data_IF_530665305224
#
_entry.id   IF_530665305224
#
_cell.length_a   1.000
_cell.length_b   1.000
_cell.length_c   1.000
_cell.angle_alpha   90.00
_cell.angle_beta   90.00
_cell.angle_gamma   90.00
#
_symmetry.space_group_name_H-M   'P 1'
#
loop_
_entity.id
_entity.type
_entity.pdbx_description
1 polymer ?
#
# COMPACT_ATOMS: atom_id res chain seq x y z
N UNK A 1 -8.62 77.02 -21.55
CA UNK A 1 -8.79 76.25 -20.66
C UNK A 1 -7.92 75.15 -20.08
N UNK A 2 -6.55 75.28 -18.93
CA UNK A 2 -6.06 74.26 -18.67
C UNK A 2 -6.27 73.14 -17.98
N UNK A 3 -6.25 71.91 -17.73
CA UNK A 3 -6.70 70.92 -17.69
C UNK A 3 -4.89 70.34 -16.35
N UNK A 4 -5.15 70.53 -15.24
CA UNK A 4 -4.02 70.03 -14.58
C UNK A 4 -4.49 68.73 -14.27
N UNK A 5 -3.58 67.97 -14.69
CA UNK A 5 -2.78 66.57 -14.71
C UNK A 5 -2.75 66.23 -13.22
N UNK A 6 -3.68 65.88 -12.12
CA UNK A 6 -3.08 65.28 -10.80
C UNK A 6 -2.19 64.02 -10.94
N UNK A 7 -0.91 63.90 -11.05
CA UNK A 7 0.14 62.77 -10.93
C UNK A 7 -0.45 62.26 -9.64
N UNK A 8 -1.18 61.47 -9.85
CA UNK A 8 -0.59 59.68 -8.62
C UNK A 8 0.33 59.88 -8.54
N UNK A 9 1.40 59.90 -7.36
CA UNK A 9 2.56 59.73 -6.89
C UNK A 9 2.40 58.33 -6.52
N UNK A 10 2.51 56.87 -6.96
CA UNK A 10 2.90 55.32 -6.63
C UNK A 10 3.82 55.60 -5.90
N UNK A 11 3.11 55.11 -4.42
CA UNK A 11 3.94 55.02 -3.33
C UNK A 11 4.92 53.71 -3.43
N UNK A 12 5.96 54.27 -3.54
CA UNK A 12 7.13 52.83 -3.35
C UNK A 12 6.74 51.75 -2.55
N UNK A 13 7.27 50.39 -2.24
CA UNK A 13 7.27 49.57 -1.36
C UNK A 13 8.26 49.74 -1.01
N UNK A 14 8.40 49.54 0.32
CA UNK A 14 10.17 49.91 1.33
C UNK A 14 10.36 48.09 0.96
N UNK A 15 11.70 47.99 1.31
CA UNK A 15 12.54 46.92 1.47
C UNK A 15 12.02 46.14 3.06
N UNK A 16 11.85 46.74 3.75
CA UNK A 16 11.71 46.30 5.02
C UNK A 16 10.07 45.74 5.13
N UNK A 17 9.19 46.54 4.13
CA UNK A 17 7.52 45.79 4.42
C UNK A 17 7.84 44.83 3.76
N UNK A 18 8.58 44.50 2.47
CA UNK A 18 8.89 42.73 1.75
C UNK A 18 9.52 42.31 2.53
N UNK A 19 10.56 42.31 3.43
CA UNK A 19 11.12 41.56 4.29
C UNK A 19 10.33 41.23 5.10
N UNK A 20 9.77 41.99 6.05
CA UNK A 20 8.33 41.54 7.01
C UNK A 20 7.30 40.88 6.31
N UNK A 21 6.78 40.63 5.51
CA UNK A 21 6.32 39.91 4.87
C UNK A 21 6.90 38.59 4.57
N UNK A 22 7.75 38.56 3.50
CA UNK A 22 8.63 37.37 3.76
C UNK A 22 8.95 36.52 5.13
N UNK A 23 8.83 36.86 6.00
CA UNK A 23 10.04 36.51 7.04
C UNK A 23 8.30 36.24 7.99
N UNK A 24 7.24 36.71 8.06
CA UNK A 24 5.64 35.93 8.61
C UNK A 24 5.78 34.82 7.42
N UNK A 25 5.34 34.86 6.12
CA UNK A 25 5.15 33.83 5.15
C UNK A 25 6.20 32.42 5.67
N UNK A 26 7.47 32.71 5.86
CA UNK A 26 8.37 31.54 6.21
C UNK A 26 8.07 30.96 6.98
N UNK A 27 7.42 31.58 8.13
CA UNK A 27 7.65 31.16 9.87
C UNK A 27 6.34 30.45 9.69
N UNK A 28 5.03 30.83 9.11
CA UNK A 28 4.06 30.52 8.70
C UNK A 28 3.70 28.73 7.97
N UNK A 29 4.80 28.63 6.72
CA UNK A 29 5.19 27.97 6.38
C UNK A 29 5.89 26.73 6.82
N UNK A 30 6.63 27.23 7.89
CA UNK A 30 7.44 26.11 8.58
C UNK A 30 6.65 25.64 9.81
N UNK A 31 5.72 26.04 10.27
CA UNK A 31 4.65 25.47 11.34
C UNK A 31 3.26 24.49 10.75
N UNK A 32 3.51 25.24 9.12
CA UNK A 32 2.31 24.04 8.55
C UNK A 32 2.73 23.02 7.87
N UNK A 33 3.90 22.87 7.73
CA UNK A 33 4.86 21.63 6.78
C UNK A 33 4.17 20.29 7.83
N UNK A 34 4.81 20.05 8.96
CA UNK A 34 4.18 18.84 9.77
C UNK A 34 2.76 18.40 9.55
N UNK A 35 1.91 18.75 9.72
CA UNK A 35 0.28 18.99 9.27
C UNK A 35 0.34 18.54 8.36
N UNK A 36 0.75 19.17 6.78
CA UNK A 36 0.34 19.02 5.54
C UNK A 36 0.68 17.56 5.37
N UNK A 37 2.42 17.47 5.78
CA UNK A 37 2.61 15.98 4.72
C UNK A 37 1.69 14.85 5.88
N UNK A 38 1.28 14.85 6.56
CA UNK A 38 0.66 14.19 7.54
C UNK A 38 -0.77 13.91 6.63
N UNK A 39 -1.60 14.81 6.17
CA UNK A 39 -2.78 14.70 5.77
C UNK A 39 -2.44 14.17 4.41
N UNK A 40 -1.45 14.56 3.48
CA UNK A 40 -0.80 14.00 2.43
C UNK A 40 -0.99 12.56 2.25
N UNK A 41 -0.07 11.80 3.40
CA UNK A 41 0.08 10.47 3.14
C UNK A 41 -1.33 9.81 3.89
N UNK A 42 -2.44 10.21 4.75
CA UNK A 42 -3.80 9.76 4.94
C UNK A 42 -4.60 10.04 3.25
N UNK A 43 -4.07 10.82 2.59
CA UNK A 43 -5.29 10.69 1.35
C UNK A 43 -4.62 9.73 0.10
N UNK A 44 -2.79 9.68 0.36
CA UNK A 44 -2.44 8.59 -0.50
C UNK A 44 -2.92 6.87 0.18
N UNK A 45 -3.21 6.63 1.71
CA UNK A 45 -3.54 5.94 1.82
C UNK A 45 -4.95 4.96 1.96
N UNK A 46 -6.00 6.60 1.68
CA UNK A 46 -7.19 6.38 0.99
C UNK A 46 -7.76 6.06 -0.34
N UNK A 47 -6.40 6.35 -1.10
CA UNK A 47 -6.28 6.05 -2.64
C UNK A 47 -5.63 4.04 -2.41
N UNK A 48 -5.11 3.74 -1.38
CA UNK A 48 -4.89 2.63 -1.83
C UNK A 48 -5.55 1.82 -1.34
N UNK A 49 -6.60 2.13 -0.18
CA UNK A 49 -7.86 1.14 0.68
C UNK A 49 -8.44 1.52 -0.76
N UNK A 50 -8.87 2.21 -1.52
CA UNK A 50 -9.61 2.37 -2.81
C UNK A 50 -9.54 1.45 -3.94
N UNK A 51 -7.78 1.66 -4.69
CA UNK A 51 -7.61 0.85 -5.41
C UNK A 51 -7.62 -0.90 -4.69
N UNK A 52 -7.69 -1.17 -3.00
CA UNK A 52 -7.59 -2.51 -3.11
C UNK A 52 -8.93 -3.22 -2.58
N UNK A 53 -10.39 -2.02 -2.57
CA UNK A 53 -11.53 -2.29 -3.06
C UNK A 53 -11.75 -2.94 -4.61
N UNK A 54 -11.12 -2.46 -5.11
CA UNK A 54 -11.30 -2.66 -6.86
C UNK A 54 -10.68 -4.02 -7.16
N UNK A 55 -9.24 -3.96 -6.61
CA UNK A 55 -8.89 -5.29 -6.91
C UNK A 55 -9.66 -6.66 -5.98
N UNK A 56 -10.25 -5.98 -4.88
CA UNK A 56 -10.90 -7.19 -4.36
C UNK A 56 -12.24 -7.38 -5.08
N UNK A 57 -13.30 -7.00 -5.67
CA UNK A 57 -13.99 -6.79 -6.45
C UNK A 57 -13.58 -7.76 -8.19
N UNK A 58 -12.52 -7.47 -8.40
CA UNK A 58 -11.93 -8.03 -9.46
C UNK A 58 -11.78 -9.60 -9.09
N UNK A 59 -10.80 -9.90 -8.07
CA UNK A 59 -10.88 -11.49 -7.54
C UNK A 59 -12.37 -12.10 -7.48
N UNK A 60 -12.88 -11.60 -6.97
CA UNK A 60 -14.31 -12.18 -6.81
C UNK A 60 -14.80 -12.40 -8.42
N UNK A 61 -14.96 -11.32 -8.54
CA UNK A 61 -15.43 -11.89 -10.24
C UNK A 61 -14.18 -12.66 -11.18
N UNK A 62 -13.24 -13.08 -11.29
CA UNK A 62 -12.70 -14.49 -11.57
C UNK A 62 -12.82 -14.97 -10.70
N UNK A 63 -12.88 -15.29 -9.76
CA UNK A 63 -13.13 -16.59 -8.74
C UNK A 63 -14.75 -17.17 -8.99
N UNK A 64 -15.81 -15.93 -9.57
CA UNK A 64 -16.90 -16.86 -9.71
C UNK A 64 -17.18 -17.32 -10.77
N UNK A 65 -16.08 -17.00 -11.91
CA UNK A 65 -15.90 -17.33 -13.40
C UNK A 65 -15.08 -18.32 -13.67
N UNK A 66 -14.21 -18.86 -11.77
CA UNK A 66 -13.67 -19.85 -12.10
C UNK A 66 -13.67 -20.83 -10.87
N UNK A 67 -15.26 -21.27 -10.49
CA UNK A 67 -15.35 -22.49 -10.28
C UNK A 67 -15.42 -22.37 -8.93
N UNK A 68 -15.10 -20.63 -8.58
CA UNK A 68 -15.09 -20.49 -7.14
C UNK A 68 -13.81 -20.16 -6.69
N UNK A 69 -12.77 -20.46 -7.31
CA UNK A 69 -11.30 -20.41 -7.31
C UNK A 69 -10.53 -19.54 -7.70
N UNK A 70 -9.80 -18.84 -6.67
CA UNK A 70 -9.04 -17.31 -6.70
C UNK A 70 -7.58 -17.51 -7.69
N UNK A 71 -7.05 -16.67 -8.11
CA UNK A 71 -5.61 -16.86 -8.83
C UNK A 71 -4.82 -17.50 -8.12
N UNK A 72 -4.47 -18.48 -9.01
CA UNK A 72 -3.30 -19.64 -8.58
C UNK A 72 -2.74 -20.23 -9.33
N UNK A 73 -2.16 -20.89 -8.91
CA UNK A 73 -1.42 -22.51 -9.69
C UNK A 73 -2.52 -23.24 -10.78
N UNK A 74 -3.96 -23.85 -9.56
CA UNK A 74 -4.83 -24.45 -10.47
C UNK A 74 -5.43 -23.45 -11.60
N UNK A 75 -5.61 -22.25 -11.52
CA UNK A 75 -6.24 -21.13 -12.37
C UNK A 75 -5.12 -20.65 -13.70
N UNK A 76 -4.12 -21.18 -13.00
CA UNK A 76 -2.97 -20.52 -14.54
C UNK A 76 -3.36 -21.48 -15.40
N UNK A 77 -3.33 -20.42 -16.83
CA UNK A 77 -3.09 -21.01 -18.48
C UNK A 77 -2.06 -21.13 -18.54
N UNK A 78 -1.98 -21.77 -20.58
CA UNK A 78 -0.57 -22.34 -20.80
C UNK A 78 0.26 -21.25 -20.95
N UNK A 79 1.36 -21.35 -20.17
CA UNK A 79 2.25 -20.19 -19.94
C UNK A 79 2.47 -19.36 -18.88
N UNK A 80 0.77 -19.33 -17.55
CA UNK A 80 0.94 -18.94 -16.66
C UNK A 80 1.44 -19.87 -15.74
N UNK A 81 1.97 -19.37 -14.68
CA UNK A 81 1.97 -19.83 -13.24
C UNK A 81 1.18 -19.18 -12.08
N UNK A 82 1.23 -19.47 -11.24
CA UNK A 82 0.44 -19.23 -10.00
C UNK A 82 1.31 -19.25 -8.38
N UNK A 83 2.65 -19.25 -8.77
CA UNK A 83 3.66 -19.33 -7.71
C UNK A 83 4.52 -17.75 -6.47
N UNK A 84 4.19 -17.26 -7.52
CA UNK A 84 3.97 -15.85 -6.86
C UNK A 84 2.81 -14.60 -6.62
N UNK A 85 3.01 -13.92 -5.80
CA UNK A 85 2.06 -12.33 -6.09
C UNK A 85 1.79 -12.02 -7.04
N UNK A 86 2.91 -11.80 -8.04
CA UNK A 86 3.12 -10.82 -9.18
C UNK A 86 2.26 -11.91 -10.59
N UNK A 87 2.35 -13.44 -10.60
CA UNK A 87 2.36 -14.38 -11.18
C UNK A 87 0.33 -14.54 -10.82
N UNK A 88 -0.24 -14.28 -9.63
CA UNK A 88 -1.30 -14.35 -9.75
C UNK A 88 -2.26 -13.46 -9.90
N UNK A 89 -1.78 -12.04 -9.99
CA UNK A 89 -2.32 -10.73 -10.09
C UNK A 89 -2.08 -10.52 -12.38
N UNK A 90 -0.71 -11.14 -12.55
CA UNK A 90 -0.84 -10.97 -14.20
C UNK A 90 -2.01 -12.17 -14.52
N UNK A 91 -3.10 -13.02 -13.82
CA UNK A 91 -4.13 -13.71 -14.70
C UNK A 91 -5.29 -13.14 -14.39
N UNK A 92 -5.35 -12.20 -13.12
CA UNK A 92 -6.19 -10.84 -13.63
C UNK A 92 -6.37 -9.88 -15.03
N UNK A 93 -4.81 -9.91 -14.99
CA UNK A 93 -4.53 -8.45 -16.25
C UNK A 93 -5.01 -9.41 -17.60
N UNK A 94 -4.25 -10.26 -18.04
CA UNK A 94 -4.89 -11.60 -18.87
C UNK A 94 -5.99 -12.23 -19.32
N UNK A 95 -7.09 -12.12 -17.85
CA UNK A 95 -8.38 -12.36 -18.07
C UNK A 95 -9.17 -11.35 -18.13
N UNK A 96 -9.07 -9.95 -18.44
CA UNK A 96 -9.49 -8.54 -18.53
C UNK A 96 -10.47 -8.34 -17.33
N UNK A 97 -10.20 -8.74 -16.13
CA UNK A 97 -10.72 -8.23 -14.35
C UNK A 97 -10.04 -6.88 -14.16
N UNK A 98 -8.65 -6.81 -14.50
CA UNK A 98 -8.36 -5.40 -14.17
C UNK A 98 -7.56 -4.76 -15.55
N UNK A 99 -8.07 -3.71 -15.82
CA UNK A 99 -7.43 -3.24 -16.99
C UNK A 99 -5.72 -2.35 -17.06
N UNK A 100 -5.79 -2.34 -15.87
CA UNK A 100 -4.32 -1.22 -16.30
C UNK A 100 -3.61 -1.86 -14.72
N UNK A 101 -1.83 -2.32 -15.03
CA UNK A 101 -1.20 -3.01 -14.04
C UNK A 101 -0.57 -1.89 -12.79
N UNK A 102 -1.03 -0.24 -13.02
CA UNK A 102 -0.84 0.94 -11.98
C UNK A 102 -1.94 0.65 -10.92
N UNK A 103 -3.19 -0.61 -11.01
CA UNK A 103 -3.88 -1.44 -9.60
C UNK A 103 -2.77 -1.89 -8.87
N UNK A 104 -2.04 -2.27 -9.21
CA UNK A 104 -1.22 -3.11 -8.32
C UNK A 104 0.17 -2.23 -7.89
N UNK A 105 0.14 -1.07 -8.04
CA UNK A 105 1.32 -0.19 -7.28
C UNK A 105 0.86 0.94 -6.78
N UNK A 106 1.43 1.58 -5.90
CA UNK A 106 1.21 3.47 -5.67
C UNK A 106 3.01 3.79 -4.69
N UNK A 107 2.57 5.09 -5.48
CA UNK A 107 4.19 5.54 -4.66
C UNK A 107 5.12 5.65 -3.14
N UNK A 108 3.45 5.32 -2.50
CA UNK A 108 4.35 4.98 -0.61
C UNK A 108 5.45 4.10 -0.53
N UNK A 109 4.79 2.69 -1.26
CA UNK A 109 5.66 1.84 -1.16
C UNK A 109 6.82 1.60 -2.07
N UNK A 110 6.52 2.64 -3.28
CA UNK A 110 7.66 2.92 -4.20
C UNK A 110 9.37 3.18 -3.44
N UNK A 111 8.87 4.66 -2.89
CA UNK A 111 9.67 5.18 -2.30
C UNK A 111 10.20 4.54 -0.52
N UNK A 112 9.95 3.68 -0.43
CA UNK A 112 10.97 2.57 0.32
C UNK A 112 11.13 1.53 0.22
N UNK A 113 11.45 1.42 -1.33
CA UNK A 113 12.24 0.66 -1.60
C UNK A 113 11.27 -0.71 -2.19
N UNK A 114 10.17 -0.84 -1.58
CA UNK A 114 8.89 -2.01 -1.78
C UNK A 114 8.28 -1.72 -3.10
N UNK A 115 9.12 -2.31 -3.90
CA UNK A 115 8.40 -1.91 -5.74
C UNK A 115 9.06 -0.93 -5.82
N UNK A 116 10.12 -0.98 -6.70
CA UNK A 116 10.79 0.44 -7.29
C UNK A 116 10.41 1.00 -8.40
N UNK A 117 9.77 -0.33 -9.32
CA UNK A 117 9.78 -0.13 -10.58
C UNK A 117 8.16 0.32 -10.83
N UNK A 118 7.52 1.20 -11.28
CA UNK A 118 6.19 1.80 -11.93
C UNK A 118 6.22 0.81 -13.21
N UNK A 119 4.68 0.12 -13.19
CA UNK A 119 4.51 -1.03 -13.81
C UNK A 119 4.86 0.00 -15.41
N UNK A 120 5.11 -1.04 -16.51
CA UNK A 120 5.39 -0.37 -17.89
C UNK A 120 4.00 -0.61 -18.89
N UNK A 121 3.29 -1.16 -18.15
CA UNK A 121 1.37 -1.35 -19.08
C UNK A 121 1.57 -2.54 -20.08
N UNK A 122 2.65 -3.73 -19.35
CA UNK A 122 2.31 -4.49 -21.33
C UNK A 122 2.18 -5.70 -20.81
N UNK A 123 1.15 -6.14 -20.09
CA UNK A 123 0.02 -7.00 -19.53
C UNK A 123 0.54 -7.89 -18.05
N UNK A 124 1.89 -7.55 -17.92
CA UNK A 124 2.72 -8.84 -17.35
C UNK A 124 3.13 -8.43 -15.79
N UNK A 125 2.58 -8.37 -14.78
CA UNK A 125 3.93 -7.78 -13.53
C UNK A 125 4.66 -8.88 -13.42
N UNK A 126 6.26 -7.99 -13.64
CA UNK A 126 7.43 -8.40 -12.76
C UNK A 126 7.68 -7.73 -11.44
N UNK A 127 8.84 -8.02 -11.15
CA UNK A 127 9.27 -8.12 -9.76
C UNK A 127 9.51 -6.61 -9.49
N UNK A 128 8.70 -5.80 -8.76
CA UNK A 128 9.18 -4.65 -8.73
C UNK A 128 8.01 -3.84 -8.89
N UNK A 129 6.64 -4.33 -9.37
CA UNK A 129 5.59 -3.78 -10.00
C UNK A 129 4.86 -4.30 -9.31
N UNK A 130 4.51 -4.58 -8.40
CA UNK A 130 3.36 -4.64 -7.27
C UNK A 130 3.87 -5.07 -6.24
N UNK A 131 3.14 -4.21 -5.22
CA UNK A 131 2.89 -3.62 -4.15
C UNK A 131 2.05 -4.80 -3.03
N UNK A 132 1.03 -5.35 -3.72
CA UNK A 132 0.52 -6.65 -2.87
C UNK A 132 1.10 -7.69 -3.04
N UNK A 133 1.23 -8.37 -1.42
CA UNK A 133 0.91 -9.59 -1.15
C UNK A 133 -0.30 -10.26 -1.48
N UNK A 134 -0.04 -11.90 -1.44
CA UNK A 134 -1.50 -11.94 -1.68
C UNK A 134 -1.32 -13.78 -0.80
N UNK A 135 -2.58 -14.10 -1.00
CA UNK A 135 -2.96 -15.29 0.05
C UNK A 135 -3.91 -16.25 -1.34
N UNK A 136 -2.36 -17.14 -1.61
CA UNK A 136 -3.69 -18.17 -2.73
C UNK A 136 -3.45 -19.40 -2.11
N UNK A 137 -4.39 -20.61 -2.69
CA UNK A 137 -4.86 -21.64 -2.66
C UNK A 137 -6.42 -21.27 -1.92
N UNK A 138 -7.13 -19.94 -1.56
CA UNK A 138 -7.93 -19.96 -0.84
C UNK A 138 -9.22 -20.26 -2.24
N UNK A 139 -10.22 -20.20 -2.04
CA UNK A 139 -11.67 -20.33 -2.49
C UNK A 139 -12.91 -19.70 -2.11
N UNK A 140 -13.68 -19.10 -3.09
CA UNK A 140 -15.32 -18.86 -2.28
C UNK A 140 -15.81 -19.32 -1.04
N UNK A 141 -15.74 -20.49 -0.76
CA UNK A 141 -15.75 -21.82 0.23
C UNK A 141 -14.81 -20.88 1.56
N UNK A 142 -14.10 -20.52 1.36
CA UNK A 142 -12.84 -20.20 2.21
C UNK A 142 -13.37 -19.07 3.31
N UNK A 143 -12.82 -19.36 4.60
CA UNK A 143 -13.70 -18.66 5.78
C UNK A 143 -13.79 -16.79 5.69
N UNK A 144 -14.47 -16.16 5.49
CA UNK A 144 -14.66 -14.64 5.24
C UNK A 144 -13.94 -14.18 5.76
N UNK A 145 -12.98 -14.71 7.33
CA UNK A 145 -12.54 -13.59 7.80
C UNK A 145 -11.23 -13.62 7.55
N UNK A 146 -10.64 -15.17 6.81
CA UNK A 146 -9.08 -14.81 6.19
C UNK A 146 -8.52 -13.89 5.82
N UNK A 147 -7.21 -13.14 5.81
CA UNK A 147 -6.78 -12.23 4.23
C UNK A 147 -6.63 -12.71 3.27
N UNK A 148 -6.86 -12.34 2.62
CA UNK A 148 -6.83 -12.39 0.99
C UNK A 148 -5.43 -11.80 0.22
N UNK A 149 -5.31 -10.60 0.60
CA UNK A 149 -4.41 -9.75 0.13
C UNK A 149 -3.98 -8.59 0.68
N UNK A 150 -2.37 -7.99 0.94
CA UNK A 150 -2.10 -7.34 1.67
C UNK A 150 -0.81 -6.25 1.07
N UNK A 151 -1.09 -5.16 1.89
CA UNK A 151 0.42 -4.32 1.53
C UNK A 151 1.42 -4.33 2.58
N UNK A 152 2.77 -3.34 2.35
CA UNK A 152 3.57 -3.04 3.59
C UNK A 152 4.30 -4.53 3.67
N UNK A 153 4.62 -5.58 3.06
CA UNK A 153 4.89 -7.07 3.50
C UNK A 153 6.49 -6.52 2.78
N UNK A 154 7.34 -7.31 3.99
CA UNK A 154 8.81 -7.11 3.12
C UNK A 154 8.85 -8.88 3.40
N UNK A 155 8.12 -9.67 3.47
CA UNK A 155 8.30 -11.42 3.69
C UNK A 155 6.55 -11.99 4.12
N UNK A 156 6.65 -13.21 3.56
CA UNK A 156 5.45 -13.66 4.06
C UNK A 156 4.94 -13.73 5.43
N UNK A 157 3.91 -12.95 5.42
CA UNK A 157 3.64 -12.56 6.50
C UNK A 157 4.29 -11.83 7.26
N UNK A 158 4.85 -10.88 6.96
CA UNK A 158 5.95 -9.89 8.12
C UNK A 158 5.67 -8.90 7.39
N UNK A 159 5.78 -7.36 8.22
CA UNK A 159 5.01 -6.12 7.78
C UNK A 159 5.80 -4.65 8.01
N UNK A 160 6.66 -3.97 6.90
CA UNK A 160 7.28 -2.96 7.44
C UNK A 160 6.10 -1.81 8.21
N UNK A 161 6.58 -1.09 9.46
CA UNK A 161 6.20 -0.13 9.73
C UNK A 161 6.18 1.29 8.89
N UNK A 162 6.76 0.91 8.30
CA UNK A 162 7.25 2.39 7.56
C UNK A 162 6.43 3.20 6.89
N UNK A 163 5.18 2.19 5.88
CA UNK A 163 4.86 2.16 4.89
C UNK A 163 3.30 3.36 5.22
N UNK A 164 2.51 3.08 6.19
CA UNK A 164 1.40 3.97 6.43
C UNK A 164 1.71 4.00 8.30
N UNK A 165 3.30 4.17 8.87
CA UNK A 165 2.76 4.46 10.02
C UNK A 165 2.57 3.42 11.07
N UNK A 166 2.99 2.17 11.04
CA UNK A 166 2.76 1.00 12.19
C UNK A 166 1.30 0.56 11.17
N UNK A 167 1.07 0.39 10.09
CA UNK A 167 -0.45 0.19 10.06
C UNK A 167 0.06 -0.49 8.17
N UNK A 168 -0.56 -2.01 7.64
CA UNK A 168 -0.43 -2.40 6.45
C UNK A 168 -2.14 -2.57 5.77
N UNK A 169 -2.58 -2.04 4.61
CA UNK A 169 -3.80 -2.56 4.11
C UNK A 169 -4.15 -4.03 4.20
N UNK A 170 -4.79 -4.20 4.29
CA UNK A 170 -5.08 -5.91 4.32
C UNK A 170 -6.68 -5.77 3.71
N UNK A 171 -6.83 -6.94 3.33
CA UNK A 171 -8.10 -6.87 2.74
C UNK A 171 -8.58 -8.74 3.08
N UNK A 172 -9.69 -8.75 3.32
CA UNK A 172 -9.97 -10.09 3.68
C UNK A 172 -11.22 -10.86 2.72
N UNK A 173 -11.36 -11.92 2.93
CA UNK A 173 -12.47 -12.98 2.24
C UNK A 173 -13.94 -12.27 1.92
N UNK A 174 -13.97 -11.11 2.77
CA UNK A 174 -15.13 -10.49 3.30
C UNK A 174 -15.31 -9.31 2.41
N UNK A 175 -14.67 -8.86 1.27
CA UNK A 175 -14.51 -7.51 1.01
C UNK A 175 -13.94 -6.77 1.65
N UNK A 176 -14.01 -6.55 2.87
CA UNK A 176 -13.40 -5.49 3.68
C UNK A 176 -12.16 -5.12 3.30
N UNK A 177 -11.78 -3.77 3.15
CA UNK A 177 -9.99 -3.76 3.10
C UNK A 177 -9.85 -2.48 4.06
N UNK A 178 -9.07 -2.71 4.85
CA UNK A 178 -8.57 -1.45 5.90
C UNK A 178 -7.19 -1.41 6.10
N UNK A 179 -7.23 -0.06 5.98
CA UNK A 179 -5.50 -0.18 6.76
C UNK A 179 -5.87 -0.93 8.69
N UNK A 180 -5.03 -2.13 8.90
CA UNK A 180 -4.77 -2.18 10.07
C UNK A 180 -3.07 -2.47 10.68
N UNK A 181 -3.37 -2.47 12.01
CA UNK A 181 -2.37 -1.88 13.00
C UNK A 181 -1.51 -3.25 12.68
N UNK A 182 -0.14 -2.95 12.73
CA UNK A 182 1.38 -3.77 12.95
C UNK A 182 1.64 -3.96 14.01
N UNK A 183 1.68 -5.01 14.53
CA UNK A 183 2.44 -5.26 16.49
C UNK A 183 3.86 -5.55 15.96
N UNK A 184 4.03 -4.79 16.85
CA UNK A 184 5.76 -4.94 16.31
C UNK A 184 6.04 -5.21 18.25
N UNK A 185 7.57 -6.00 18.40
CA UNK A 185 7.84 -6.01 19.44
C UNK A 185 8.76 -5.08 20.21
N UNK A 186 8.07 -4.31 21.74
CA UNK A 186 8.62 -3.23 22.38
C UNK A 186 7.83 -2.07 21.68
N UNK A 187 8.31 -0.59 22.60
CA UNK A 187 7.35 0.36 22.17
C UNK A 187 8.45 0.92 20.66
N UNK A 188 7.28 1.95 19.71
CA UNK A 188 7.99 2.60 18.64
C UNK A 188 7.53 1.26 17.99
N UNK A 189 7.55 2.36 16.57
CA UNK A 189 7.80 2.03 15.14
C UNK A 189 9.08 1.81 14.85
N UNK A 190 10.19 2.11 15.15
CA UNK A 190 11.82 2.48 14.71
C UNK A 190 12.39 1.52 15.97
N UNK A 191 13.43 1.18 15.31
CA UNK A 191 14.91 0.74 16.30
C UNK A 191 15.77 1.82 16.44
N UNK A 192 16.36 1.49 17.42
CA UNK A 192 17.58 2.46 17.84
C UNK A 192 18.73 2.74 16.83
N UNK A 193 18.79 2.08 15.61
CA UNK A 193 19.83 2.22 14.63
C UNK A 193 19.16 3.59 13.66
N UNK A 194 17.14 3.43 14.01
CA UNK A 194 16.83 4.53 12.93
C UNK A 194 16.11 3.25 11.98
N UNK A 195 16.26 2.47 12.00
CA UNK A 195 15.52 1.46 10.66
C UNK A 195 14.14 1.31 11.27
N UNK A 196 13.41 0.97 10.18
CA UNK A 196 11.41 0.39 10.48
C UNK A 196 11.86 -0.92 11.18
N UNK A 197 10.96 -0.80 11.97
CA UNK A 197 10.76 -2.38 12.72
C UNK A 197 9.61 -3.33 11.50
N UNK A 198 9.67 -4.62 11.84
CA UNK A 198 8.76 -5.24 11.17
C UNK A 198 8.18 -6.16 12.19
N UNK A 199 6.75 -6.46 11.83
CA UNK A 199 6.31 -6.74 12.73
C UNK A 199 5.07 -7.84 11.92
N UNK A 200 4.18 -8.28 12.94
CA UNK A 200 2.75 -9.29 12.07
C UNK A 200 1.35 -8.21 12.67
N UNK A 201 0.61 -8.95 12.01
CA UNK A 201 -0.69 -8.24 12.14
C UNK A 201 -1.45 -9.30 12.89
N UNK A 202 -1.91 -8.89 13.84
CA UNK A 202 -2.60 -9.68 14.99
C UNK A 202 -3.81 -9.92 14.31
N UNK A 203 -4.67 -10.58 15.25
CA UNK A 203 -6.15 -10.69 15.79
C UNK A 203 -6.89 -11.57 16.89
N UNK A 204 -7.65 -10.80 17.57
CA UNK A 204 -8.08 -11.30 19.15
C UNK A 204 -9.19 -12.00 18.64
N UNK A 205 -9.44 -13.64 19.12
CA UNK A 205 -10.55 -14.77 19.73
C UNK A 205 -10.37 -14.45 20.96
N UNK A 206 -11.37 -13.74 22.07
CA UNK A 206 -11.99 -14.39 23.18
C UNK A 206 -10.45 -13.12 23.77
N UNK A 207 -9.98 -13.95 24.72
CA UNK A 207 -8.83 -13.31 25.34
C UNK A 207 -7.65 -13.87 25.01
N UNK A 208 -7.46 -14.22 23.52
CA UNK A 208 -6.10 -15.02 22.95
C UNK A 208 -5.91 -14.20 21.87
N UNK A 209 -4.80 -13.44 21.56
CA UNK A 209 -4.30 -13.13 20.57
C UNK A 209 -3.55 -13.95 19.46
N UNK A 210 -3.82 -13.96 18.16
CA UNK A 210 -2.81 -14.98 17.39
C UNK A 210 -2.89 -14.11 15.82
N UNK A 211 -1.39 -14.49 15.34
CA UNK A 211 -0.85 -14.05 13.89
C UNK A 211 -1.96 -14.43 13.05
N UNK A 212 -2.29 -13.76 12.21
CA UNK A 212 -3.60 -13.82 11.01
C UNK A 212 -3.07 -14.89 9.79
N UNK A 213 -1.26 -14.76 9.92
CA UNK A 213 -0.67 -15.39 8.73
C UNK A 213 0.14 -16.47 9.47
N UNK A 214 -0.26 -16.82 10.74
CA UNK A 214 0.66 -18.17 11.76
C UNK A 214 0.12 -19.90 11.74
N UNK A 215 0.61 -20.41 11.69
CA UNK A 215 0.24 -21.77 11.56
C UNK A 215 -0.78 -22.31 11.61
N UNK A 216 -1.75 -23.09 11.22
CA UNK A 216 -3.59 -23.46 11.54
C UNK A 216 -4.07 -22.35 11.81
N UNK A 217 -3.80 -21.43 11.00
CA UNK A 217 -5.25 -19.66 10.98
C UNK A 217 -5.15 -20.17 9.46
N UNK A 218 -4.33 -20.53 8.87
CA UNK A 218 -4.90 -20.12 7.06
C UNK A 218 -5.44 -21.83 6.72
N UNK A 219 -5.55 -22.24 5.48
CA UNK A 219 -5.61 -23.24 5.03
C UNK A 219 -4.55 -24.70 4.86
N UNK A 220 -4.63 -25.71 4.94
CA UNK A 220 -3.21 -26.21 4.65
C UNK A 220 -2.39 -25.79 3.14
N UNK A 221 -3.09 -25.36 2.13
CA UNK A 221 -3.12 -25.65 1.23
C UNK A 221 -3.09 -24.29 0.51
N UNK A 222 -3.45 -23.27 1.68
CA UNK A 222 -2.81 -21.88 1.36
C UNK A 222 -1.23 -21.08 1.38
N UNK A 223 -0.73 -20.40 0.31
CA UNK A 223 0.82 -20.05 0.46
C UNK A 223 0.48 -18.66 0.50
N UNK A 224 1.43 -17.94 1.48
CA UNK A 224 1.58 -16.28 1.72
C UNK A 224 2.68 -16.17 0.88
N UNK A 225 2.29 -15.42 -0.50
CA UNK A 225 3.46 -14.34 -1.06
C UNK A 225 3.65 -13.06 -0.45
N UNK A 226 4.77 -12.50 -0.76
CA UNK A 226 4.99 -11.59 -0.54
C UNK A 226 5.39 -10.59 -1.77
N UNK A 227 5.32 -9.80 -2.23
CA UNK A 227 5.61 -8.88 -3.46
C UNK A 227 7.16 -9.20 -3.81
N UNK A 228 7.44 -9.57 -4.75
CA UNK A 228 8.59 -9.76 -5.39
C UNK A 228 9.49 -8.41 -4.88
N UNK A 229 10.70 -8.62 -4.84
CA UNK A 229 12.04 -7.44 -4.47
C UNK A 229 11.84 -6.84 -3.53
N UNK A 230 10.86 -7.07 -2.60
CA UNK A 230 10.56 -6.85 -1.07
C UNK A 230 11.18 -7.83 0.08
N UNK A 231 12.78 -8.86 -0.32
CA UNK A 231 12.84 -8.90 0.58
C UNK A 231 13.88 -8.25 1.22
N UNK A 232 13.15 -8.36 2.49
CA UNK A 232 14.44 -7.52 3.96
C UNK A 232 15.21 -8.49 3.48
N UNK A 233 16.56 -8.37 3.55
CA UNK A 233 17.80 -8.55 3.78
C UNK A 233 17.58 -9.70 5.08
N UNK A 234 17.49 -10.77 5.32
CA UNK A 234 17.28 -11.59 6.32
C UNK A 234 18.64 -12.30 6.79
N UNK A 235 19.42 -11.71 6.78
CA UNK A 235 21.07 -11.68 6.89
C UNK A 235 21.19 -11.06 8.40
N UNK A 236 20.49 -11.28 9.42
CA UNK A 236 20.93 -11.36 10.44
C UNK A 236 20.19 -12.71 11.45
N UNK A 237 21.21 -13.15 12.10
CA UNK A 237 21.35 -14.31 12.55
C UNK A 237 20.50 -14.34 13.77
#
# INVERSE_FOLDING_TARGET
MKLKHKKHLRKGFSLVELLVVIAIIAGLAAMSYGPIMKQVKQGKQSQAISQGKNLSVALQSFAKDNDGLYPGENTARKGQTGDSAEACFTQLLSGGYVDEEKTFWNSENAILGMSSLAPDEDGVLTEGENVWGYVAGLNSSSRTSLPLFFDSAVGPGKFSTEVWDGRSILAKMDTSVKATEITVAGEGLVNDDGSYKVGSIMASRGKKEYDIFGKGVLPRNAEVFAPAGNSADTTGQ
#
